data_IF_147795696203
#
_entry.id   IF_147795696203
#
_cell.length_a   1.000
_cell.length_b   1.000
_cell.length_c   1.000
_cell.angle_alpha   90.00
_cell.angle_beta   90.00
_cell.angle_gamma   90.00
#
_symmetry.space_group_name_H-M   'P 1'
#
loop_
_entity.id
_entity.type
_entity.pdbx_description
1 polymer ?
#
# COMPACT_ATOMS: atom_id res chain seq x y z
N UNK A 1 -35.11 -34.80 -12.57
CA UNK A 1 -34.40 -34.79 -11.66
C UNK A 1 -34.55 -33.27 -10.76
N UNK A 2 -34.88 -32.63 -9.76
CA UNK A 2 -34.90 -31.70 -9.48
C UNK A 2 -33.63 -31.77 -9.01
N UNK A 3 -32.34 -30.84 -8.81
CA UNK A 3 -31.51 -30.40 -8.20
C UNK A 3 -31.88 -30.41 -6.86
N UNK A 4 -30.90 -31.17 -6.44
CA UNK A 4 -30.61 -30.83 -4.52
C UNK A 4 -30.13 -29.35 -3.83
N UNK A 5 -30.89 -28.44 -3.13
CA UNK A 5 -30.30 -27.06 -3.04
C UNK A 5 -29.42 -27.21 -2.22
N UNK A 6 -29.38 -27.88 -1.51
CA UNK A 6 -28.31 -28.24 -0.27
C UNK A 6 -26.71 -28.45 -1.11
N UNK A 7 -26.44 -29.52 -1.97
CA UNK A 7 -25.84 -30.20 -3.09
C UNK A 7 -25.26 -28.58 -3.97
N UNK A 8 -26.45 -27.91 -4.37
CA UNK A 8 -25.52 -26.73 -4.92
C UNK A 8 -25.20 -25.51 -4.29
N UNK A 9 -25.59 -25.18 -3.03
CA UNK A 9 -25.05 -24.47 -2.47
C UNK A 9 -23.35 -25.23 -2.04
N UNK A 10 -23.55 -26.13 -1.16
CA UNK A 10 -22.15 -26.73 -1.36
C UNK A 10 -21.29 -26.74 -2.71
N UNK A 11 -21.33 -27.05 -3.57
CA UNK A 11 -20.83 -26.59 -4.93
C UNK A 11 -20.53 -25.17 -5.03
N UNK A 12 -21.53 -24.21 -4.77
CA UNK A 12 -20.82 -23.07 -4.84
C UNK A 12 -19.67 -22.60 -3.83
N UNK A 13 -20.07 -22.80 -2.95
CA UNK A 13 -19.00 -22.49 -1.66
C UNK A 13 -17.36 -23.51 -1.99
N UNK A 14 -17.75 -24.59 -3.06
CA UNK A 14 -16.19 -25.17 -3.18
C UNK A 14 -15.70 -24.55 -4.02
N UNK A 15 -16.79 -24.26 -5.46
CA UNK A 15 -16.27 -23.59 -6.38
C UNK A 15 -15.66 -21.71 -6.20
N UNK A 16 -16.22 -21.31 -4.85
CA UNK A 16 -15.93 -20.06 -4.36
C UNK A 16 -14.81 -20.19 -3.30
N UNK A 17 -14.37 -20.93 -3.19
CA UNK A 17 -12.84 -21.69 -2.17
C UNK A 17 -12.11 -21.73 -2.89
N UNK A 18 -12.27 -22.63 -3.68
CA UNK A 18 -11.31 -22.99 -4.95
C UNK A 18 -10.65 -21.59 -5.90
N UNK A 19 -11.49 -20.86 -6.51
CA UNK A 19 -11.51 -19.18 -7.02
C UNK A 19 -10.90 -18.45 -5.85
N UNK A 20 -11.27 -18.68 -5.02
CA UNK A 20 -10.90 -17.61 -4.10
C UNK A 20 -9.07 -17.80 -3.59
N UNK A 21 -8.87 -19.30 -3.28
CA UNK A 21 -7.37 -20.00 -3.60
C UNK A 21 -6.47 -19.96 -4.51
N UNK A 22 -7.12 -19.72 -5.78
CA UNK A 22 -6.67 -19.36 -7.11
C UNK A 22 -5.85 -18.03 -7.16
N UNK A 23 -6.62 -17.13 -6.84
CA UNK A 23 -6.74 -15.55 -6.84
C UNK A 23 -5.50 -15.33 -5.79
N UNK A 24 -5.74 -15.66 -4.75
CA UNK A 24 -5.31 -15.51 -3.09
C UNK A 24 -3.44 -16.15 -3.74
N UNK A 25 -3.55 -17.43 -4.58
CA UNK A 25 -2.35 -17.75 -5.25
C UNK A 25 -1.59 -16.79 -6.30
N UNK A 26 -2.25 -16.37 -7.07
CA UNK A 26 -2.38 -15.15 -7.99
C UNK A 26 -1.52 -14.05 -7.59
N UNK A 27 -2.08 -13.48 -6.81
CA UNK A 27 -2.09 -12.19 -5.98
C UNK A 27 -0.61 -12.38 -4.99
N UNK A 28 -0.17 -13.47 -4.29
CA UNK A 28 0.85 -13.67 -4.23
C UNK A 28 2.21 -14.07 -4.60
N UNK A 29 2.07 -14.85 -5.75
CA UNK A 29 2.83 -14.85 -6.86
C UNK A 29 3.23 -13.27 -7.37
N UNK A 30 2.27 -12.82 -7.72
CA UNK A 30 2.40 -11.29 -8.52
C UNK A 30 3.07 -9.86 -7.62
N UNK A 31 2.43 -10.56 -6.33
CA UNK A 31 3.18 -9.73 -5.49
C UNK A 31 4.88 -9.73 -5.32
N UNK A 32 5.26 -11.49 -5.24
CA UNK A 32 6.63 -11.58 -5.38
C UNK A 32 7.50 -10.95 -6.49
N UNK A 33 6.86 -10.74 -7.71
CA UNK A 33 7.60 -11.02 -8.77
C UNK A 33 7.44 -9.56 -9.77
N UNK A 34 6.05 -8.80 -9.08
CA UNK A 34 6.04 -7.27 -9.57
C UNK A 34 6.44 -6.52 -8.62
N UNK A 35 7.31 -5.55 -8.64
CA UNK A 35 7.67 -4.73 -7.01
C UNK A 35 6.90 -3.23 -7.30
N UNK A 36 5.96 -2.80 -8.18
CA UNK A 36 5.12 -1.97 -9.00
C UNK A 36 3.58 -2.28 -8.17
N UNK A 37 3.18 -3.72 -8.34
CA UNK A 37 1.87 -4.42 -7.59
C UNK A 37 2.54 -4.16 -6.31
N UNK A 38 3.22 -4.36 -5.75
CA UNK A 38 3.70 -4.90 -3.94
C UNK A 38 3.41 -3.40 -3.26
N UNK A 39 4.33 -2.31 -4.28
CA UNK A 39 4.28 -0.80 -3.84
C UNK A 39 2.39 -0.44 -3.57
N UNK A 40 2.56 -0.55 -5.04
CA UNK A 40 0.46 -0.20 -5.14
C UNK A 40 -0.56 -0.83 -3.60
N UNK A 41 0.07 -1.98 -3.80
CA UNK A 41 -0.59 -2.65 -2.33
C UNK A 41 -0.43 -2.49 -1.08
N UNK A 42 0.72 -2.13 -0.51
CA UNK A 42 1.38 -1.28 0.40
C UNK A 42 0.75 0.03 0.58
N UNK A 43 1.28 0.91 -0.19
CA UNK A 43 0.84 2.24 0.05
C UNK A 43 -1.35 2.36 0.30
N UNK A 44 -1.59 1.20 -0.43
CA UNK A 44 -3.27 1.38 -0.76
C UNK A 44 -3.68 0.94 1.00
N UNK A 45 -3.01 0.08 1.46
CA UNK A 45 -3.07 -0.49 3.21
C UNK A 45 -2.83 0.76 4.06
N UNK A 46 -1.43 0.94 3.67
CA UNK A 46 -0.80 1.96 4.64
C UNK A 46 -2.16 3.51 4.60
N UNK A 47 -2.58 4.15 3.69
CA UNK A 47 -3.13 5.16 3.59
C UNK A 47 -4.78 4.84 4.04
N UNK A 48 -5.35 3.41 3.74
CA UNK A 48 -6.54 3.06 4.75
C UNK A 48 -6.88 3.38 6.02
N UNK A 49 -5.01 2.75 6.55
CA UNK A 49 -4.87 2.19 8.35
C UNK A 49 -5.17 4.11 8.56
N UNK A 50 -3.90 4.66 7.57
CA UNK A 50 -3.91 6.23 8.18
C UNK A 50 -5.47 7.14 8.10
N UNK A 51 -6.00 6.79 7.79
CA UNK A 51 -7.72 7.21 7.16
C UNK A 51 -8.69 6.97 7.64
N UNK A 52 -8.03 5.66 8.72
CA UNK A 52 -9.47 5.10 9.48
C UNK A 52 -10.25 6.08 10.13
N UNK A 53 -11.64 5.96 9.82
CA UNK A 53 -12.76 6.97 10.53
C UNK A 53 -12.85 8.44 9.99
N UNK A 54 -11.64 8.89 8.92
CA UNK A 54 -11.63 10.21 8.33
C UNK A 54 -12.15 10.06 6.66
N UNK A 55 -12.30 8.57 6.40
CA UNK A 55 -13.18 8.45 4.99
C UNK A 55 -12.05 9.22 3.75
N UNK A 56 -11.59 8.36 2.86
CA UNK A 56 -10.90 8.53 1.44
C UNK A 56 -11.46 9.65 0.69
N UNK A 57 -10.47 10.97 0.20
CA UNK A 57 -11.10 12.24 -0.03
C UNK A 57 -11.30 11.26 -1.82
N UNK A 58 -10.01 10.64 -2.26
CA UNK A 58 -9.91 10.31 -3.41
C UNK A 58 -9.09 8.43 -3.54
N UNK A 59 -9.43 8.09 -4.84
CA UNK A 59 -8.38 7.40 -5.20
C UNK A 59 -7.00 7.03 -4.86
N UNK A 60 -6.21 6.17 -4.38
CA UNK A 60 -5.14 6.02 -3.95
C UNK A 60 -3.58 7.21 -4.73
N UNK A 61 -3.83 6.50 -6.34
CA UNK A 61 -2.99 6.95 -7.37
C UNK A 61 -3.61 8.70 -7.29
N UNK A 62 -4.38 9.28 -7.02
CA UNK A 62 -5.04 10.84 -7.18
C UNK A 62 -4.24 11.23 -6.05
N UNK A 63 -4.46 10.77 -4.63
CA UNK A 63 -3.55 11.19 -3.68
C UNK A 63 -1.94 11.26 -3.68
N UNK A 64 -1.36 10.38 -4.32
CA UNK A 64 0.08 10.24 -4.70
C UNK A 64 0.71 11.23 -5.56
N UNK A 65 -0.65 12.08 -6.43
CA UNK A 65 -0.13 13.29 -7.01
C UNK A 65 0.57 12.34 -8.48
N UNK A 66 1.03 10.98 -9.06
CA UNK A 66 1.86 10.38 -9.92
C UNK A 66 1.00 9.13 -10.16
N UNK A 67 1.57 8.79 -11.74
CA UNK A 67 1.46 7.34 -11.66
C UNK A 67 2.55 6.44 -10.55
N UNK A 68 1.85 4.94 -10.87
CA UNK A 68 3.05 3.97 -10.15
C UNK A 68 4.41 4.12 -10.48
N UNK A 69 4.65 3.82 -12.18
CA UNK A 69 5.84 4.11 -12.62
C UNK A 69 6.77 4.90 -12.15
N UNK A 70 6.29 6.29 -12.14
CA UNK A 70 6.55 7.62 -11.53
C UNK A 70 7.04 7.21 -10.32
N UNK A 71 6.07 7.51 -9.51
CA UNK A 71 6.52 6.68 -7.86
C UNK A 71 7.67 6.01 -7.50
N UNK A 72 7.98 4.31 -8.06
CA UNK A 72 8.84 3.41 -8.16
C UNK A 72 10.10 4.11 -8.72
N UNK A 73 9.93 5.25 -9.92
CA UNK A 73 11.32 6.09 -10.10
C UNK A 73 11.84 7.17 -9.21
N UNK A 74 10.90 7.67 -8.39
CA UNK A 74 10.91 8.66 -7.77
C UNK A 74 11.46 8.29 -6.08
N UNK A 75 11.23 6.96 -5.70
CA UNK A 75 11.51 6.16 -4.60
C UNK A 75 13.30 5.84 -4.96
N UNK A 76 13.31 5.15 -6.13
CA UNK A 76 14.52 4.88 -6.62
C UNK A 76 15.60 5.92 -6.92
N UNK A 77 15.01 7.22 -6.80
CA UNK A 77 16.25 8.07 -6.96
C UNK A 77 17.32 8.59 -5.83
N UNK A 78 15.88 8.29 -4.62
CA UNK A 78 16.30 8.42 -2.62
C UNK A 78 16.84 7.00 -2.50
N UNK A 79 17.03 6.25 -2.91
CA UNK A 79 18.09 5.01 -2.02
C UNK A 79 19.14 4.81 -2.00
N UNK A 80 18.86 4.87 0.10
CA UNK A 80 20.51 4.86 0.60
C UNK A 80 20.97 3.51 0.34
N UNK A 81 22.39 3.74 0.16
CA UNK A 81 23.43 2.27 0.07
C UNK A 81 23.12 0.78 0.28
N UNK A 82 22.64 0.55 -0.56
CA UNK A 82 22.34 -0.97 -0.16
C UNK A 82 20.76 -1.09 -0.44
N UNK A 83 19.63 0.10 -0.85
CA UNK A 83 18.72 -0.03 -1.21
C UNK A 83 18.46 -0.45 -2.49
N UNK A 84 17.59 -1.76 -2.60
CA UNK A 84 16.79 -1.99 -3.91
C UNK A 84 15.28 -2.11 -3.51
N UNK A 85 14.94 -3.06 -5.17
CA UNK A 85 13.76 -3.71 -4.76
C UNK A 85 13.09 -4.96 -4.49
N UNK A 86 14.41 -5.74 -4.77
CA UNK A 86 14.56 -7.13 -4.22
C UNK A 86 14.05 -7.37 -2.83
N UNK A 87 14.72 -5.98 -2.05
CA UNK A 87 15.14 -6.05 -0.70
C UNK A 87 13.78 -5.30 -0.11
N UNK A 88 12.72 -4.34 -0.60
CA UNK A 88 11.39 -4.01 -0.74
C UNK A 88 10.73 -4.92 0.38
N UNK A 89 11.02 -4.22 1.88
CA UNK A 89 10.43 -4.85 2.82
C UNK A 89 11.07 -4.84 3.98
N UNK A 90 12.61 -4.91 3.66
CA UNK A 90 13.52 -4.21 4.46
C UNK A 90 13.60 -2.83 5.37
N UNK A 91 13.37 -1.97 3.73
CA UNK A 91 12.90 -0.80 3.86
C UNK A 91 11.80 -0.22 3.33
N UNK A 92 10.96 0.78 3.78
CA UNK A 92 9.66 0.83 3.73
C UNK A 92 9.49 2.64 2.92
N UNK A 93 8.21 2.50 2.50
CA UNK A 93 7.68 3.83 2.00
C UNK A 93 7.09 4.75 3.04
N UNK A 94 8.41 6.03 3.79
CA UNK A 94 7.69 6.47 4.87
C UNK A 94 7.43 7.80 3.95
N UNK A 95 7.15 8.39 5.41
CA UNK A 95 6.73 9.94 5.06
C UNK A 95 7.24 10.62 5.37
N UNK A 96 8.09 12.46 5.17
CA UNK A 96 8.90 12.75 5.23
C UNK A 96 8.16 13.94 6.62
N UNK A 97 7.01 14.56 6.22
CA UNK A 97 6.28 14.95 7.59
C UNK A 97 5.39 13.77 7.22
N UNK A 98 5.11 13.25 8.74
CA UNK A 98 4.31 12.17 9.35
C UNK A 98 3.04 12.52 9.18
N UNK A 99 2.18 11.87 9.07
CA UNK A 99 0.56 11.36 8.98
C UNK A 99 0.30 12.45 10.28
N UNK A 100 0.55 12.29 11.73
CA UNK A 100 -0.10 12.68 12.65
C UNK A 100 0.33 14.37 12.58
N UNK A 101 1.31 15.39 11.73
CA UNK A 101 1.21 16.67 11.31
C UNK A 101 -0.01 17.01 10.50
N UNK A 102 -0.45 16.23 9.99
CA UNK A 102 -1.95 16.92 9.31
C UNK A 102 -3.30 16.39 9.70
N UNK A 103 -4.00 16.95 9.28
CA UNK A 103 -5.84 16.76 9.56
C UNK A 103 -5.93 16.18 8.66
N UNK A 104 -6.47 14.87 8.78
CA UNK A 104 -6.36 13.37 7.68
C UNK A 104 -8.00 13.65 7.23
N UNK A 105 -9.16 14.59 7.70
CA UNK A 105 -10.26 14.94 7.82
C UNK A 105 -10.42 15.29 6.39
N UNK A 106 -9.56 16.60 6.27
CA UNK A 106 -9.50 17.30 4.70
C UNK A 106 -8.71 16.70 3.65
N UNK A 107 -9.37 17.46 2.43
CA UNK A 107 -9.07 16.93 1.61
C UNK A 107 -7.60 17.11 0.79
N UNK A 108 -7.12 18.03 1.43
CA UNK A 108 -6.12 18.75 0.90
C UNK A 108 -5.15 18.12 1.69
N UNK A 109 -5.23 18.03 2.82
CA UNK A 109 -4.41 17.57 3.69
C UNK A 109 -3.96 16.00 3.32
N UNK A 110 -5.40 15.40 3.36
CA UNK A 110 -4.60 14.11 2.62
C UNK A 110 -4.21 13.75 1.39
N UNK A 111 -4.31 15.08 0.13
CA UNK A 111 -3.53 15.03 -0.56
C UNK A 111 -2.34 15.38 -0.18
N UNK A 112 -1.44 16.59 0.24
CA UNK A 112 -0.25 16.68 0.97
C UNK A 112 -0.02 15.90 1.73
N UNK A 113 -0.42 14.85 2.28
CA UNK A 113 0.04 14.01 3.12
C UNK A 113 0.70 12.91 2.55
N UNK A 114 -0.03 12.50 1.42
CA UNK A 114 0.76 11.24 0.88
C UNK A 114 1.17 11.36 -0.34
N UNK A 115 1.10 12.85 -1.01
CA UNK A 115 1.45 12.55 -2.00
C UNK A 115 3.43 12.79 -2.45
N UNK A 116 3.52 12.47 -3.42
CA UNK A 116 4.81 11.36 -3.67
C UNK A 116 6.06 12.00 -2.99
N UNK A 117 6.09 13.41 -3.52
CA UNK A 117 7.17 14.65 -3.00
C UNK A 117 7.32 14.62 -1.16
N UNK A 118 6.41 14.15 -0.39
CA UNK A 118 6.10 13.68 1.19
C UNK A 118 6.35 12.30 1.22
N UNK A 119 6.96 11.36 0.02
CA UNK A 119 6.91 10.21 0.18
C UNK A 119 8.62 9.76 0.47
N UNK A 120 9.15 8.74 0.75
CA UNK A 120 10.71 8.32 1.15
C UNK A 120 11.15 7.17 1.41
N UNK A 121 11.63 6.56 0.17
CA UNK A 121 12.24 5.40 0.90
C UNK A 121 13.37 5.32 2.15
N UNK A 122 12.95 4.37 3.71
CA UNK A 122 13.59 4.38 5.12
C UNK A 122 13.75 3.34 5.50
N UNK A 123 14.87 2.77 5.60
CA UNK A 123 14.87 1.59 6.21
C UNK A 123 14.07 1.33 7.70
N UNK A 124 13.92 -0.01 7.66
CA UNK A 124 12.56 0.18 8.88
C UNK A 124 13.46 0.31 9.96
N UNK A 125 14.39 -0.07 10.40
CA UNK A 125 14.73 0.10 11.51
C UNK A 125 15.05 1.69 12.11
N UNK A 126 14.99 2.49 10.93
CA UNK A 126 15.35 3.65 10.75
C UNK A 126 13.92 4.42 10.82
N UNK A 127 12.89 3.50 10.20
CA UNK A 127 11.72 3.82 10.29
C UNK A 127 11.21 4.38 11.87
N UNK A 128 11.50 2.69 12.15
CA UNK A 128 11.11 2.82 14.00
C UNK A 128 11.46 3.45 14.95
N UNK A 129 12.74 4.14 14.72
CA UNK A 129 13.49 4.66 15.51
C UNK A 129 12.72 6.10 15.07
N UNK A 130 12.45 6.62 14.31
CA UNK A 130 11.80 7.96 13.65
C UNK A 130 10.65 8.03 14.42
N UNK A 131 9.53 6.87 14.49
CA UNK A 131 8.31 7.14 15.65
C UNK A 131 7.65 8.46 15.18
N UNK A 132 7.66 8.48 13.81
CA UNK A 132 6.73 9.28 12.92
C UNK A 132 6.94 10.87 13.74
N UNK A 133 8.37 11.18 14.23
CA UNK A 133 8.87 12.48 14.84
C UNK A 133 9.22 13.14 12.85
N UNK A 134 8.71 14.58 13.01
CA UNK A 134 9.89 15.00 11.94
C UNK A 134 11.09 14.88 11.76
N UNK A 135 11.50 15.16 10.38
CA UNK A 135 13.23 14.98 10.48
C UNK A 135 14.00 16.32 11.75
N UNK A 136 13.20 17.46 11.87
CA UNK A 136 13.91 18.33 12.24
C UNK A 136 13.00 18.86 14.07
N UNK A 137 12.27 17.86 14.34
CA UNK A 137 11.87 17.82 15.50
C UNK A 137 11.91 17.36 16.79
#
# INVERSE_FOLDING_TARGET
MQSNPEFVAEQRRWLGAYQAGSARKYFAERRKNDPSFKLLQNLRGRINSALKGAGKSKRTMHLIGCSIAELKAHLEKQFAPGMTWSNYGEWHVDHIVPCRAFDLRRADDQHRCFHSTNLQPLWADDNFKKSGKHPNA
#
